data_IF_375020946367
#
_entry.id   IF_375020946367
#
_cell.length_a   1.000
_cell.length_b   1.000
_cell.length_c   1.000
_cell.angle_alpha   90.00
_cell.angle_beta   90.00
_cell.angle_gamma   90.00
#
_symmetry.space_group_name_H-M   'P 1'
#
loop_
_entity.id
_entity.type
_entity.pdbx_description
1 polymer ?
#
# COMPACT_ATOMS: atom_id res chain seq x y z
N UNK A 1 15.92 40.75 -34.92
CA UNK A 1 14.92 40.76 -35.04
C UNK A 1 14.32 40.25 -36.35
N UNK A 2 13.94 39.28 -36.49
CA UNK A 2 12.57 39.12 -37.66
C UNK A 2 11.16 39.20 -37.47
N UNK A 3 10.99 39.94 -38.86
CA UNK A 3 9.45 40.35 -38.26
C UNK A 3 7.98 39.87 -37.38
N UNK A 4 8.89 38.48 -37.55
CA UNK A 4 8.13 37.52 -36.73
C UNK A 4 8.12 37.60 -35.28
N UNK A 5 9.40 38.14 -34.86
CA UNK A 5 9.67 38.33 -33.22
C UNK A 5 9.27 39.71 -33.15
N UNK A 6 9.41 40.24 -33.95
CA UNK A 6 8.63 41.70 -33.79
C UNK A 6 7.22 42.04 -33.69
N UNK A 7 6.23 41.37 -34.11
CA UNK A 7 4.80 40.67 -33.97
C UNK A 7 4.87 40.18 -32.96
N UNK A 8 5.72 38.96 -32.07
CA UNK A 8 5.02 38.72 -31.06
C UNK A 8 5.81 39.52 -29.73
N UNK A 9 6.53 40.59 -30.30
CA UNK A 9 6.81 41.37 -28.82
C UNK A 9 5.86 42.53 -29.07
N UNK A 10 5.17 42.70 -29.87
CA UNK A 10 4.07 43.53 -29.92
C UNK A 10 3.06 42.66 -29.30
N UNK A 11 2.62 41.98 -30.10
CA UNK A 11 1.62 41.02 -29.34
C UNK A 11 1.76 41.57 -27.70
N UNK A 12 2.81 40.72 -27.17
CA UNK A 12 2.95 40.94 -25.79
C UNK A 12 2.71 42.07 -24.75
N UNK A 13 3.42 42.83 -25.88
CA UNK A 13 3.51 44.29 -24.86
C UNK A 13 1.93 45.15 -25.23
N UNK A 14 1.11 44.35 -26.39
CA UNK A 14 -0.02 44.86 -25.62
C UNK A 14 -1.19 43.76 -25.00
N UNK A 15 -1.01 43.17 -24.54
CA UNK A 15 -1.29 41.92 -23.52
C UNK A 15 -1.14 42.62 -22.63
N UNK A 16 0.28 43.28 -21.97
CA UNK A 16 0.37 43.58 -20.59
C UNK A 16 0.37 45.12 -20.47
N UNK A 17 -0.19 45.79 -21.46
CA UNK A 17 -1.09 47.31 -21.37
C UNK A 17 -2.66 47.00 -21.51
N UNK A 18 -2.99 45.91 -21.68
CA UNK A 18 -4.42 45.88 -21.31
C UNK A 18 -4.61 45.51 -20.02
N UNK A 19 -5.55 46.46 -19.77
CA UNK A 19 -6.08 46.55 -18.59
C UNK A 19 -7.58 45.92 -18.28
N UNK A 20 -7.25 44.51 -18.78
CA UNK A 20 -8.10 43.23 -18.48
C UNK A 20 -7.81 42.74 -17.30
N UNK A 21 -8.59 43.70 -16.14
CA UNK A 21 -8.70 42.84 -14.97
C UNK A 21 -8.66 41.48 -14.72
N UNK A 22 -7.42 40.85 -14.67
CA UNK A 22 -7.18 39.42 -14.40
C UNK A 22 -8.12 39.36 -13.20
N UNK A 23 -8.90 38.82 -13.45
CA UNK A 23 -9.57 37.96 -11.97
C UNK A 23 -8.86 37.00 -12.06
N UNK A 24 -8.22 36.93 -11.28
CA UNK A 24 -7.61 36.19 -10.26
C UNK A 24 -8.57 34.79 -10.18
N UNK A 25 -8.43 33.64 -10.50
CA UNK A 25 -9.37 32.92 -10.25
C UNK A 25 -9.14 32.25 -9.11
N UNK A 26 -10.43 32.11 -7.99
CA UNK A 26 -9.97 32.33 -6.94
C UNK A 26 -10.55 30.87 -6.60
N UNK A 27 -9.43 29.72 -6.38
CA UNK A 27 -10.14 28.42 -6.20
C UNK A 27 -11.33 28.54 -4.93
N UNK A 28 -12.07 28.19 -5.83
CA UNK A 28 -13.52 28.19 -4.42
C UNK A 28 -13.13 27.42 -3.04
N UNK A 29 -12.99 28.55 -2.15
CA UNK A 29 -12.35 28.44 -0.58
C UNK A 29 -13.20 27.53 0.04
N UNK A 30 -14.98 27.17 -0.78
CA UNK A 30 -15.30 26.34 -0.28
C UNK A 30 -15.28 24.52 -0.50
N UNK A 31 -15.13 23.81 0.34
CA UNK A 31 -15.12 22.53 -0.43
C UNK A 31 -16.26 22.01 -0.63
N UNK A 32 -16.03 21.54 -1.83
CA UNK A 32 -17.50 21.23 -2.49
C UNK A 32 -18.46 20.12 -1.70
N UNK A 33 -19.96 20.71 -1.59
CA UNK A 33 -20.44 19.46 -0.51
C UNK A 33 -20.31 18.07 -1.47
N UNK A 34 -19.14 17.01 -1.00
CA UNK A 34 -19.23 16.21 -1.82
C UNK A 34 -20.19 15.09 -1.03
N UNK A 35 -21.30 15.14 -0.41
CA UNK A 35 -22.36 14.62 0.52
C UNK A 35 -21.72 13.62 1.22
N UNK A 36 -22.79 12.87 1.91
CA UNK A 36 -21.79 11.76 2.73
C UNK A 36 -21.34 10.19 2.51
N UNK A 37 -20.55 10.02 3.26
CA UNK A 37 -19.96 8.47 2.37
C UNK A 37 -20.97 7.84 2.02
N UNK A 38 -21.07 6.59 1.26
CA UNK A 38 -21.35 5.86 0.78
C UNK A 38 -21.92 4.78 1.98
N UNK A 39 -23.33 4.00 2.28
CA UNK A 39 -23.45 2.94 2.85
C UNK A 39 -22.51 1.89 1.92
N UNK A 40 -22.33 0.40 3.04
CA UNK A 40 -22.07 -0.77 2.31
C UNK A 40 -22.12 -1.29 0.98
N UNK A 41 -23.60 -1.35 0.82
CA UNK A 41 -24.30 -1.24 -0.16
C UNK A 41 -23.82 -0.83 -1.25
N UNK A 42 -24.08 0.15 -0.92
CA UNK A 42 -23.71 1.37 -2.35
C UNK A 42 -22.15 1.42 -2.69
N UNK A 43 -21.43 1.37 -2.02
CA UNK A 43 -19.85 1.52 -1.82
C UNK A 43 -19.61 -0.01 -2.68
N UNK A 44 -20.27 -1.22 -2.96
CA UNK A 44 -20.40 -2.42 -3.43
C UNK A 44 -20.57 -2.25 -4.47
N UNK A 45 -22.29 -2.05 -5.28
CA UNK A 45 -22.57 -1.20 -6.30
C UNK A 45 -21.81 -0.19 -7.38
N UNK A 46 -21.59 0.49 -6.26
CA UNK A 46 -20.88 1.40 -7.26
C UNK A 46 -19.33 1.03 -7.73
N UNK A 47 -18.85 0.10 -6.82
CA UNK A 47 -17.51 -1.03 -7.10
C UNK A 47 -18.07 -1.93 -8.48
N UNK A 48 -19.12 -2.64 -8.16
CA UNK A 48 -19.79 -3.02 -9.54
C UNK A 48 -20.23 -2.60 -10.53
N UNK A 49 -20.23 -1.23 -10.86
CA UNK A 49 -20.90 -0.64 -11.99
C UNK A 49 -19.51 -0.22 -12.60
N UNK A 50 -18.38 -0.65 -12.22
CA UNK A 50 -17.04 -0.35 -12.62
C UNK A 50 -16.31 -1.60 -13.06
N UNK A 51 -17.18 -3.50 -12.91
CA UNK A 51 -16.38 -3.88 -12.87
C UNK A 51 -16.83 -4.60 -14.14
N UNK A 52 -15.18 -5.48 -14.65
CA UNK A 52 -15.78 -6.25 -15.88
C UNK A 52 -15.75 -7.88 -15.56
N UNK A 53 -16.97 -8.58 -15.93
CA UNK A 53 -16.60 -10.18 -15.96
C UNK A 53 -15.83 -10.87 -16.60
N UNK A 54 -15.14 -10.38 -17.43
CA UNK A 54 -13.74 -11.36 -18.09
C UNK A 54 -12.44 -10.95 -17.04
N UNK A 55 -12.17 -9.86 -16.42
CA UNK A 55 -11.42 -9.80 -15.80
C UNK A 55 -11.54 -10.29 -14.30
N UNK A 56 -13.11 -10.35 -14.12
CA UNK A 56 -13.39 -10.83 -12.87
C UNK A 56 -12.75 -12.70 -12.78
N UNK A 57 -13.71 -13.57 -13.96
CA UNK A 57 -12.68 -14.81 -13.98
C UNK A 57 -11.41 -14.89 -14.04
N UNK A 58 -10.49 -13.75 -14.55
CA UNK A 58 -9.44 -13.70 -14.82
C UNK A 58 -8.54 -13.43 -13.13
N UNK A 59 -9.30 -12.77 -12.75
CA UNK A 59 -8.81 -12.29 -11.23
C UNK A 59 -8.94 -13.63 -9.97
N UNK A 60 -10.22 -14.45 -10.35
CA UNK A 60 -10.35 -16.05 -9.50
C UNK A 60 -9.25 -17.11 -9.85
N UNK A 61 -9.10 -17.18 -11.18
CA UNK A 61 -8.22 -18.15 -11.39
C UNK A 61 -6.55 -17.62 -11.19
N UNK A 62 -6.27 -16.02 -11.18
CA UNK A 62 -5.01 -15.76 -10.62
C UNK A 62 -4.48 -15.89 -9.15
N UNK A 63 -5.70 -15.35 -8.21
CA UNK A 63 -5.57 -15.47 -6.87
C UNK A 63 -6.46 -16.66 -6.27
N UNK A 64 -7.01 -17.58 -6.71
CA UNK A 64 -7.09 -18.47 -6.29
C UNK A 64 -7.83 -18.89 -4.90
N UNK A 65 -8.45 -17.78 -4.15
CA UNK A 65 -9.26 -17.46 -3.16
C UNK A 65 -10.46 -17.63 -3.52
N UNK A 66 -11.83 -18.68 -2.83
CA UNK A 66 -12.68 -18.73 -2.57
C UNK A 66 -13.59 -17.45 -2.66
N UNK A 67 -14.16 -16.59 -3.20
CA UNK A 67 -14.15 -15.44 -3.03
C UNK A 67 -15.19 -14.94 -4.29
N UNK A 68 -16.37 -13.70 -4.05
CA UNK A 68 -16.86 -12.97 -5.28
C UNK A 68 -15.87 -11.73 -6.01
N UNK A 69 -15.70 -11.82 -6.95
CA UNK A 69 -14.63 -11.23 -8.20
C UNK A 69 -15.44 -10.00 -9.13
N UNK A 70 -15.17 -8.43 -8.85
CA UNK A 70 -15.60 -7.85 -9.76
C UNK A 70 -15.34 -7.34 -10.91
N UNK A 71 -13.62 -7.55 -11.12
CA UNK A 71 -13.13 -6.97 -11.77
C UNK A 71 -12.39 -5.64 -12.55
N UNK A 72 -12.96 -5.08 -11.06
CA UNK A 72 -12.19 -3.81 -11.19
C UNK A 72 -11.01 -3.37 -10.99
N UNK A 73 -10.57 -2.39 -11.88
CA UNK A 73 -8.64 -2.30 -11.94
C UNK A 73 -8.59 -1.56 -10.83
N UNK A 74 -7.42 -1.64 -10.17
CA UNK A 74 -6.85 -0.91 -9.03
C UNK A 74 -7.33 0.33 -8.98
N UNK A 75 -7.19 1.46 -10.13
CA UNK A 75 -6.90 2.51 -10.29
C UNK A 75 -8.32 3.24 -10.05
N UNK A 76 -9.52 2.49 -10.45
CA UNK A 76 -11.01 2.85 -9.93
C UNK A 76 -11.32 2.67 -8.91
N UNK A 77 -10.49 1.68 -8.12
CA UNK A 77 -10.69 1.25 -6.32
C UNK A 77 -10.21 2.26 -5.94
N UNK A 78 -8.87 3.11 -6.24
CA UNK A 78 -8.27 4.36 -5.59
C UNK A 78 -8.89 5.81 -5.69
N UNK A 79 -9.82 5.73 -7.29
CA UNK A 79 -10.87 7.16 -7.15
C UNK A 79 -11.73 7.10 -5.91
N UNK A 80 -12.68 5.78 -5.97
CA UNK A 80 -13.63 5.57 -5.44
C UNK A 80 -13.27 5.61 -3.91
N UNK A 81 -12.42 5.31 -3.54
CA UNK A 81 -11.39 5.16 -2.11
C UNK A 81 -11.10 6.33 -1.53
N UNK A 82 -10.47 7.38 -2.68
CA UNK A 82 -10.42 8.89 -2.73
C UNK A 82 -11.60 10.05 -3.06
N UNK A 83 -12.18 9.26 -3.23
CA UNK A 83 -14.00 10.36 -2.91
C UNK A 83 -14.52 10.16 -1.70
N UNK A 84 -14.94 8.61 -1.12
CA UNK A 84 -15.03 8.10 0.18
C UNK A 84 -14.33 8.73 0.81
N UNK A 85 -13.10 8.67 1.41
CA UNK A 85 -11.56 9.46 2.46
C UNK A 85 -12.42 11.00 2.62
N UNK A 86 -12.88 11.39 1.26
CA UNK A 86 -13.24 13.05 1.31
C UNK A 86 -14.92 13.70 1.96
N UNK A 87 -15.36 12.57 1.65
CA UNK A 87 -16.80 12.32 2.31
C UNK A 87 -16.92 12.38 3.60
N UNK A 88 -15.85 11.16 4.43
CA UNK A 88 -16.16 10.63 5.34
C UNK A 88 -15.05 11.45 7.02
N UNK A 89 -15.60 11.17 7.90
CA UNK A 89 -14.65 11.17 9.13
C UNK A 89 -14.05 10.04 9.22
N UNK A 90 -13.02 9.98 10.03
CA UNK A 90 -12.52 8.54 9.97
C UNK A 90 -13.43 7.33 10.81
N UNK A 91 -14.43 7.71 11.66
CA UNK A 91 -14.96 6.96 12.39
C UNK A 91 -15.91 6.30 11.05
N UNK A 92 -16.27 6.97 10.73
CA UNK A 92 -17.03 6.79 9.02
C UNK A 92 -16.07 5.51 7.93
N UNK A 93 -14.74 5.98 7.94
CA UNK A 93 -14.08 5.55 6.80
C UNK A 93 -13.77 3.70 7.78
N UNK A 94 -13.77 3.84 9.34
CA UNK A 94 -13.37 2.84 9.61
C UNK A 94 -14.67 1.72 9.87
N UNK A 95 -15.80 2.29 10.02
CA UNK A 95 -16.77 1.64 9.75
C UNK A 95 -17.16 1.43 8.35
N UNK A 96 -16.84 2.08 7.37
CA UNK A 96 -17.14 1.23 6.01
C UNK A 96 -16.15 0.48 5.21
N UNK A 97 -14.37 0.20 5.51
CA UNK A 97 -13.28 -0.35 5.42
C UNK A 97 -13.92 -1.42 5.92
N UNK A 98 -14.77 -1.64 7.43
CA UNK A 98 -14.71 -2.86 8.16
C UNK A 98 -15.77 -3.75 7.17
N UNK A 99 -16.97 -2.82 6.85
CA UNK A 99 -18.04 -3.51 6.15
C UNK A 99 -17.15 -4.00 4.49
N UNK A 100 -16.75 -3.49 4.07
CA UNK A 100 -16.23 -3.79 2.95
C UNK A 100 -15.58 -4.72 3.19
N UNK A 101 -14.77 -5.37 3.88
CA UNK A 101 -13.51 -5.88 4.49
C UNK A 101 -14.64 -7.10 4.60
N UNK A 102 -15.20 -7.07 5.11
CA UNK A 102 -16.53 -8.54 6.47
C UNK A 102 -17.73 -9.18 4.35
N UNK A 103 -17.32 -8.00 3.70
CA UNK A 103 -18.68 -8.80 2.80
C UNK A 103 -17.60 -9.90 1.75
N UNK A 104 -16.26 -9.73 2.23
CA UNK A 104 -15.13 -11.12 1.54
C UNK A 104 -15.65 -10.85 -0.20
N UNK A 105 -15.52 -9.89 -0.72
CA UNK A 105 -15.31 -9.48 -2.10
C UNK A 105 -14.39 -8.56 -2.48
N UNK A 106 -13.22 -9.38 -3.49
CA UNK A 106 -12.05 -8.89 -3.65
C UNK A 106 -11.51 -7.68 -3.67
N UNK A 107 -12.49 -7.17 -4.74
CA UNK A 107 -12.03 -5.44 -4.74
C UNK A 107 -12.82 -4.36 -3.68
N UNK A 108 -13.74 -4.81 -3.23
CA UNK A 108 -13.97 -4.29 -1.43
C UNK A 108 -13.20 -4.56 -0.57
N UNK A 109 -12.57 -5.52 -0.26
CA UNK A 109 -11.01 -5.59 0.83
C UNK A 109 -10.35 -5.16 0.39
N UNK A 110 -9.69 -4.58 -1.15
CA UNK A 110 -8.80 -4.05 -1.60
C UNK A 110 -9.10 -1.99 -1.26
N UNK A 111 -10.92 -1.42 -1.47
CA UNK A 111 -10.81 -0.31 -0.96
C UNK A 111 -11.19 -0.27 0.09
N UNK A 112 -11.36 -1.50 0.96
CA UNK A 112 -11.27 -1.61 2.86
C UNK A 112 -9.92 -0.94 2.89
N UNK A 113 -8.50 -1.23 2.68
CA UNK A 113 -7.71 -1.07 2.98
C UNK A 113 -7.23 0.04 2.27
N UNK A 114 -7.27 0.16 0.41
CA UNK A 114 -7.10 1.51 0.36
C UNK A 114 -8.10 3.11 1.28
N UNK A 115 -8.81 2.86 1.54
CA UNK A 115 -9.57 4.16 2.99
C UNK A 115 -8.92 4.38 4.29
N UNK A 116 -8.09 3.24 4.34
CA UNK A 116 -7.22 3.59 5.36
C UNK A 116 -4.97 3.89 4.89
N UNK A 117 -5.19 3.66 3.67
CA UNK A 117 -3.93 4.08 3.27
C UNK A 117 -3.52 5.56 3.36
N UNK A 118 -3.94 6.48 3.93
CA UNK A 118 -3.19 7.54 4.40
C UNK A 118 -2.54 7.92 5.49
N UNK A 119 -0.76 8.23 5.16
CA UNK A 119 0.38 8.80 6.01
C UNK A 119 -0.61 9.40 7.32
N UNK A 120 -1.41 10.67 6.86
CA UNK A 120 -1.46 11.53 7.84
C UNK A 120 -3.12 10.73 8.10
N UNK A 121 -2.73 9.97 9.39
CA UNK A 121 -3.86 9.76 10.18
C UNK A 121 -4.16 9.72 12.10
N UNK A 122 -4.70 10.27 12.57
CA UNK A 122 -4.95 10.32 13.88
C UNK A 122 -5.77 10.94 14.56
N UNK A 123 -6.08 10.13 15.89
CA UNK A 123 -5.54 8.92 16.26
C UNK A 123 -5.70 8.14 15.43
N UNK A 124 -4.77 6.61 15.26
CA UNK A 124 -4.58 5.90 14.39
C UNK A 124 -4.43 4.33 15.21
N UNK A 125 -4.90 4.53 16.22
CA UNK A 125 -5.25 2.70 17.04
C UNK A 125 -6.28 1.80 16.25
N UNK A 126 -7.49 2.08 16.55
CA UNK A 126 -8.86 1.95 15.94
C UNK A 126 -8.49 1.51 14.17
N UNK A 127 -7.81 2.10 13.31
CA UNK A 127 -7.15 1.45 12.27
C UNK A 127 -6.36 0.50 12.08
N UNK A 128 -5.64 0.80 13.40
CA UNK A 128 -4.35 -0.59 13.07
C UNK A 128 -4.98 -1.60 13.56
N UNK A 129 -5.64 -1.77 14.81
CA UNK A 129 -6.09 -2.85 15.38
C UNK A 129 -7.14 -3.04 14.23
N UNK A 130 -7.44 -2.80 13.42
CA UNK A 130 -8.55 -3.09 12.37
C UNK A 130 -7.35 -4.08 11.37
N UNK A 131 -6.61 -3.29 11.13
CA UNK A 131 -5.74 -4.00 9.82
C UNK A 131 -5.08 -5.13 10.48
N UNK A 132 -4.59 -4.98 11.83
CA UNK A 132 -3.73 -6.13 12.46
C UNK A 132 -4.43 -7.50 13.04
N UNK A 133 -5.61 -6.82 13.24
CA UNK A 133 -7.01 -8.22 13.16
C UNK A 133 -7.09 -9.01 11.56
N UNK A 134 -6.92 -8.03 10.71
CA UNK A 134 -7.20 -8.36 9.34
C UNK A 134 -6.01 -10.08 9.00
N UNK A 135 -4.87 -9.47 9.53
CA UNK A 135 -3.76 -10.70 9.34
C UNK A 135 -3.83 -12.23 9.49
N UNK A 136 -5.17 -12.31 10.44
CA UNK A 136 -5.26 -13.36 10.60
C UNK A 136 -6.21 -14.42 9.59
N UNK A 137 -7.27 -13.43 8.85
CA UNK A 137 -7.89 -13.66 7.91
C UNK A 137 -7.13 -13.52 6.52
N UNK A 138 -6.14 -13.65 5.95
CA UNK A 138 -5.42 -13.21 5.01
C UNK A 138 -5.57 -14.51 4.19
N UNK A 139 -5.80 -14.77 2.79
CA UNK A 139 -5.83 -15.59 2.26
C UNK A 139 -5.43 -15.40 0.31
N UNK A 140 -5.23 -14.71 -0.16
CA UNK A 140 -4.18 -13.74 -1.03
C UNK A 140 -3.09 -12.91 -1.01
N UNK A 141 -2.49 -13.12 -1.44
CA UNK A 141 -1.06 -11.94 -1.82
C UNK A 141 -1.63 -10.11 -1.95
N UNK A 142 -2.75 -9.96 -2.79
CA UNK A 142 -2.91 -9.03 -3.17
C UNK A 142 -3.67 -7.79 -1.98
N UNK A 143 -4.84 -8.37 -1.48
CA UNK A 143 -5.74 -8.05 0.00
C UNK A 143 -4.05 -7.91 1.42
N UNK A 144 -3.65 -9.17 1.45
CA UNK A 144 -2.47 -9.19 2.32
C UNK A 144 -1.66 -7.45 2.07
N UNK A 145 -0.68 -7.78 0.55
CA UNK A 145 -0.01 -6.61 -0.03
C UNK A 145 -0.34 -5.06 0.50
N UNK A 146 -2.46 -5.19 0.26
CA UNK A 146 -2.54 -3.89 0.28
C UNK A 146 -3.17 -3.44 1.27
N UNK A 147 -3.35 -4.22 2.63
CA UNK A 147 -3.42 -3.89 3.85
C UNK A 147 -2.39 -3.94 4.38
N UNK A 148 -1.25 -4.25 4.34
CA UNK A 148 0.09 -4.06 4.93
C UNK A 148 0.48 -2.66 4.02
N UNK A 149 0.02 -2.21 2.91
CA UNK A 149 0.78 -0.73 2.33
C UNK A 149 -0.17 0.05 3.75
N UNK A 150 -1.24 -0.52 3.89
CA UNK A 150 -2.08 0.71 5.20
C UNK A 150 -1.27 0.44 6.45
N UNK A 151 -0.91 -0.44 7.04
CA UNK A 151 -0.71 -0.62 8.14
C UNK A 151 0.78 -0.24 8.09
N UNK A 152 1.32 -0.68 7.32
CA UNK A 152 2.97 0.00 7.36
C UNK A 152 2.91 1.82 7.41
N UNK A 153 1.85 2.22 7.21
CA UNK A 153 2.08 3.69 7.77
C UNK A 153 1.90 3.85 9.53
N UNK A 154 0.98 3.24 10.18
CA UNK A 154 0.74 2.76 11.66
C UNK A 154 1.90 2.14 11.55
N UNK A 155 2.62 1.22 11.47
CA UNK A 155 3.63 0.82 11.97
C UNK A 155 4.99 1.43 12.20
N UNK A 156 5.03 2.59 10.87
CA UNK A 156 6.10 3.91 10.76
C UNK A 156 5.90 5.11 11.73
N UNK A 157 4.85 4.96 12.12
CA UNK A 157 4.20 6.07 13.18
C UNK A 157 4.38 5.51 14.33
N UNK A 158 4.52 4.48 14.47
CA UNK A 158 4.41 4.02 15.92
C UNK A 158 5.18 2.23 15.92
N UNK A 159 6.67 2.58 15.99
CA UNK A 159 6.96 0.86 15.85
C UNK A 159 7.11 0.63 17.02
N UNK A 160 5.97 0.61 18.17
CA UNK A 160 5.84 -0.52 19.15
C UNK A 160 5.27 -1.30 19.11
N UNK A 161 4.24 -1.00 17.39
CA UNK A 161 3.15 -1.94 17.45
C UNK A 161 4.05 -3.14 16.66
N UNK A 162 5.42 -3.13 16.13
CA UNK A 162 6.45 -4.46 15.66
C UNK A 162 6.23 -5.45 16.48
N UNK A 163 5.72 -5.55 18.24
CA UNK A 163 5.75 -6.78 18.90
C UNK A 163 4.48 -7.50 18.46
N UNK A 164 3.65 -7.06 17.98
CA UNK A 164 2.36 -7.73 17.34
C UNK A 164 2.64 -8.03 16.49
N UNK A 165 3.31 -7.38 15.62
CA UNK A 165 3.56 -8.31 14.05
C UNK A 165 4.28 -9.28 14.27
N UNK A 166 5.62 -9.55 14.92
CA UNK A 166 6.30 -10.23 15.29
C UNK A 166 5.99 -11.81 15.67
N UNK A 167 4.43 -11.78 16.38
CA UNK A 167 3.46 -13.10 16.54
C UNK A 167 3.15 -13.44 15.10
N UNK A 168 2.99 -12.28 14.02
CA UNK A 168 2.63 -13.26 12.83
C UNK A 168 3.72 -14.36 12.23
N UNK A 169 4.12 -14.06 12.59
CA UNK A 169 5.96 -14.95 11.99
C UNK A 169 5.44 -16.87 12.76
N UNK A 170 4.67 -16.35 13.48
CA UNK A 170 3.97 -18.08 14.09
C UNK A 170 3.24 -18.72 13.64
N UNK A 171 2.26 -17.61 13.09
CA UNK A 171 1.20 -18.29 12.54
C UNK A 171 0.67 -19.41 11.78
N UNK A 172 -0.47 -20.28 11.54
CA UNK A 172 0.36 -20.93 10.94
C UNK A 172 -0.51 -21.10 9.32
N UNK A 173 -0.80 -19.69 9.15
CA UNK A 173 -1.70 -18.82 7.59
C UNK A 173 -0.09 -18.08 7.23
N UNK A 174 0.25 -18.86 5.89
CA UNK A 174 1.53 -18.38 5.27
C UNK A 174 1.42 -17.06 4.79
N UNK A 175 0.13 -16.17 4.54
CA UNK A 175 -0.36 -15.15 4.30
C UNK A 175 -0.07 -14.13 5.51
N UNK A 176 0.01 -14.52 6.93
CA UNK A 176 0.19 -13.64 7.59
C UNK A 176 1.73 -13.72 8.23
N UNK A 177 2.26 -14.78 7.76
CA UNK A 177 4.02 -15.21 8.07
C UNK A 177 4.25 -13.82 6.89
N UNK A 178 3.97 -13.76 5.72
CA UNK A 178 4.36 -13.22 4.53
C UNK A 178 3.77 -11.44 4.73
N UNK A 179 2.86 -11.23 5.26
CA UNK A 179 2.70 -10.06 6.05
C UNK A 179 3.84 -9.37 6.73
N UNK A 180 4.40 -10.44 7.73
CA UNK A 180 5.37 -9.71 8.75
C UNK A 180 6.10 -9.20 7.98
N UNK A 181 6.57 -9.55 6.80
CA UNK A 181 7.88 -9.19 5.96
C UNK A 181 7.70 -8.03 5.01
N UNK A 182 6.15 -7.82 4.49
CA UNK A 182 5.78 -6.69 3.52
C UNK A 182 5.48 -5.61 4.54
N UNK A 183 4.38 -5.68 5.63
CA UNK A 183 4.49 -4.51 6.47
C UNK A 183 5.69 -3.80 6.88
N UNK A 184 6.35 -4.56 6.95
CA UNK A 184 7.99 -3.89 7.46
C UNK A 184 8.84 -3.53 6.58
N UNK A 185 8.10 -2.90 5.20
CA UNK A 185 9.40 -3.05 4.06
C UNK A 185 9.44 -1.12 4.54
N UNK A 186 8.64 -0.69 4.81
CA UNK A 186 9.39 0.54 4.57
C UNK A 186 10.44 0.93 5.64
N UNK A 187 11.02 0.08 6.67
CA UNK A 187 12.02 0.48 7.34
C UNK A 187 13.46 0.19 6.47
N UNK A 188 13.36 -0.72 5.36
CA UNK A 188 14.49 -0.73 4.80
C UNK A 188 14.75 0.21 3.69
N UNK A 189 14.09 1.27 3.81
CA UNK A 189 14.50 2.42 2.48
C UNK A 189 15.26 4.01 3.40
N UNK A 190 15.27 3.92 4.18
CA UNK A 190 16.32 4.99 5.03
C UNK A 190 17.91 4.78 4.52
N UNK A 191 18.51 5.33 4.23
CA UNK A 191 19.58 5.67 3.84
C UNK A 191 20.43 5.87 5.47
N UNK A 192 20.30 6.59 5.82
CA UNK A 192 20.38 6.86 7.61
C UNK A 192 19.45 6.52 8.62
N UNK A 193 19.16 5.32 8.66
CA UNK A 193 18.70 4.71 9.74
C UNK A 193 18.55 5.23 10.91
N UNK A 194 17.77 5.57 12.08
CA UNK A 194 17.96 5.78 13.12
C UNK A 194 18.19 4.43 13.77
N UNK A 195 18.80 4.24 14.84
CA UNK A 195 18.60 3.33 16.15
C UNK A 195 18.13 2.46 16.20
N UNK A 196 16.82 3.17 16.16
CA UNK A 196 15.42 1.73 16.71
C UNK A 196 15.08 0.82 15.27
N UNK A 197 15.53 2.33 13.88
CA UNK A 197 14.93 1.52 12.09
C UNK A 197 16.39 0.15 12.39
N UNK A 198 17.50 0.68 13.13
CA UNK A 198 19.06 -0.71 12.91
C UNK A 198 18.06 -1.91 13.50
N UNK A 199 17.70 -1.44 15.18
CA UNK A 199 17.31 -2.26 15.45
C UNK A 199 15.96 -3.39 15.05
N UNK A 200 15.29 -2.63 14.58
CA UNK A 200 13.83 -3.18 13.18
C UNK A 200 14.49 -4.15 12.47
N UNK A 201 15.20 -3.55 11.88
CA UNK A 201 15.93 -4.27 10.52
C UNK A 201 16.74 -5.39 11.39
N UNK A 202 17.62 -5.55 12.02
CA UNK A 202 18.41 -6.92 12.55
C UNK A 202 17.02 -7.83 12.87
N UNK A 203 15.94 -7.21 13.91
CA UNK A 203 14.46 -8.12 14.41
C UNK A 203 14.17 -8.89 13.25
N UNK A 204 13.94 -8.07 12.05
CA UNK A 204 13.16 -8.71 10.68
C UNK A 204 13.82 -9.08 9.90
N UNK A 205 15.55 -8.95 9.71
CA UNK A 205 16.66 -10.20 9.28
C UNK A 205 17.07 -11.74 10.26
N UNK A 206 16.03 -11.75 11.10
CA UNK A 206 16.03 -12.68 11.97
C UNK A 206 14.98 -13.56 11.48
N UNK A 207 13.92 -12.69 11.84
CA UNK A 207 12.21 -13.15 11.31
C UNK A 207 13.06 -13.42 9.78
N UNK A 208 13.14 -13.10 8.72
CA UNK A 208 13.74 -13.65 7.75
C UNK A 208 14.52 -15.04 7.62
N UNK A 209 15.47 -15.05 8.25
CA UNK A 209 16.32 -16.23 8.72
C UNK A 209 15.49 -17.22 9.00
N UNK A 210 14.77 -17.54 10.08
CA UNK A 210 13.49 -18.15 10.62
C UNK A 210 12.80 -18.81 9.45
N UNK A 211 12.21 -18.21 8.78
CA UNK A 211 11.45 -18.38 7.51
C UNK A 211 11.97 -18.79 6.27
N UNK A 212 13.33 -18.72 5.97
CA UNK A 212 14.10 -18.75 5.02
C UNK A 212 14.29 -20.53 4.64
N UNK A 213 14.22 -21.78 5.75
CA UNK A 213 13.83 -22.87 5.35
C UNK A 213 12.64 -23.40 4.87
N UNK A 214 11.56 -22.23 5.01
CA UNK A 214 10.28 -22.99 4.31
C UNK A 214 10.11 -22.85 2.86
N UNK A 215 9.54 -23.86 2.39
CA UNK A 215 9.39 -24.00 0.63
C UNK A 215 8.53 -23.14 -0.11
N UNK A 216 7.71 -22.61 0.63
CA UNK A 216 6.41 -22.03 0.39
C UNK A 216 6.48 -20.50 -0.62
N UNK A 217 6.61 -20.00 -1.96
CA UNK A 217 6.95 -19.73 -2.68
C UNK A 217 6.83 -18.41 -3.08
N UNK A 218 5.15 -17.97 -2.05
CA UNK A 218 4.88 -16.40 -1.46
C UNK A 218 6.10 -16.29 -0.48
N UNK A 219 6.76 -16.70 0.44
CA UNK A 219 7.23 -16.67 1.58
C UNK A 219 8.76 -16.29 0.82
N UNK A 220 9.15 -17.25 0.17
CA UNK A 220 10.57 -16.88 -0.68
C UNK A 220 10.55 -16.02 -0.91
N UNK A 221 9.74 -15.24 -2.29
CA UNK A 221 9.65 -14.09 -2.92
C UNK A 221 9.64 -12.96 -1.86
N UNK A 222 8.80 -12.86 -0.76
CA UNK A 222 8.68 -11.84 0.67
C UNK A 222 9.85 -11.70 1.28
N UNK A 223 10.60 -12.40 1.11
CA UNK A 223 12.12 -12.91 1.89
C UNK A 223 13.00 -11.89 0.63
N UNK A 224 13.49 -12.35 -0.33
CA UNK A 224 14.01 -11.63 -1.74
C UNK A 224 13.56 -10.37 -1.90
N UNK A 225 12.12 -9.80 -1.83
CA UNK A 225 11.97 -9.02 -2.19
C UNK A 225 12.25 -7.75 -0.49
N UNK A 226 12.53 -8.20 0.44
CA UNK A 226 12.81 -7.55 1.44
C UNK A 226 14.37 -7.10 1.65
N UNK A 227 14.91 -8.48 1.36
CA UNK A 227 16.36 -8.10 1.46
C UNK A 227 17.26 -7.56 0.30
N UNK A 228 16.29 -7.39 -1.06
CA UNK A 228 16.64 -6.37 -2.70
C UNK A 228 16.14 -5.11 -1.78
N UNK A 229 14.92 -4.71 -1.47
CA UNK A 229 14.54 -3.90 -1.24
C UNK A 229 15.93 -2.47 0.07
N UNK A 230 16.24 -3.70 0.80
CA UNK A 230 17.33 -3.14 1.93
C UNK A 230 18.91 -3.29 1.11
N UNK A 231 18.82 -3.66 0.15
CA UNK A 231 20.31 -4.01 -0.50
C UNK A 231 20.86 -2.59 -1.36
N UNK A 232 19.40 -1.94 -1.55
CA UNK A 232 20.03 0.05 -2.29
C UNK A 232 19.93 0.26 -1.26
N UNK A 233 20.42 0.46 0.13
CA UNK A 233 20.53 1.39 1.04
C UNK A 233 21.35 1.02 1.93
N UNK A 234 21.87 -0.61 1.95
CA UNK A 234 22.58 -1.09 2.75
C UNK A 234 22.83 -2.64 1.96
N UNK A 235 23.75 -2.84 1.15
CA UNK A 235 24.19 -3.75 0.72
C UNK A 235 25.50 -4.68 1.47
N UNK A 236 26.24 -4.20 2.40
CA UNK A 236 26.83 -5.00 3.32
C UNK A 236 26.24 -5.69 4.17
N UNK A 237 24.90 -5.41 4.98
CA UNK A 237 24.24 -6.04 5.88
C UNK A 237 23.87 -7.30 4.87
N UNK A 238 22.84 -6.75 3.43
CA UNK A 238 22.32 -8.27 2.89
C UNK A 238 23.45 -9.24 2.38
N UNK A 239 24.59 -8.48 2.01
CA UNK A 239 25.91 -9.91 1.81
C UNK A 239 26.40 -10.56 3.01
N UNK A 240 26.45 -9.84 4.16
CA UNK A 240 26.47 -10.81 5.81
C UNK A 240 25.32 -11.93 5.43
N UNK A 241 24.08 -11.14 5.28
CA UNK A 241 23.30 -11.79 5.45
C UNK A 241 23.00 -13.50 4.94
N UNK A 242 23.10 -12.79 3.59
CA UNK A 242 23.23 -13.84 1.85
C UNK A 242 24.47 -14.86 2.45
N UNK A 243 25.56 -14.69 2.89
CA UNK A 243 26.38 -15.44 3.27
C UNK A 243 26.50 -16.06 4.31
N UNK A 244 25.28 -15.66 5.22
CA UNK A 244 25.18 -16.65 6.66
C UNK A 244 24.01 -17.87 6.40
N UNK A 245 22.95 -17.17 5.45
CA UNK A 245 21.82 -17.95 5.40
C UNK A 245 21.02 -17.98 3.88
N UNK A 246 21.67 -17.57 3.08
CA UNK A 246 21.40 -17.59 1.65
C UNK A 246 21.56 -19.04 0.92
N UNK A 247 21.73 -20.49 1.61
CA UNK A 247 21.62 -21.28 0.97
C UNK A 247 20.48 -21.97 1.54
N UNK A 248 19.92 -21.31 2.78
CA UNK A 248 18.87 -22.04 3.09
C UNK A 248 17.65 -21.63 2.31
N UNK A 249 17.83 -20.60 1.29
CA UNK A 249 16.77 -20.03 0.29
C UNK A 249 16.96 -21.03 -1.25
N UNK A 250 15.53 -20.50 -1.82
CA UNK A 250 15.43 -21.21 -3.33
C UNK A 250 16.47 -20.43 -3.79
N UNK A 251 16.43 -20.77 -5.06
CA UNK A 251 17.77 -20.39 -5.87
C UNK A 251 17.32 -19.25 -6.50
N UNK A 252 15.73 -19.15 -6.68
CA UNK A 252 15.34 -17.38 -7.79
C UNK A 252 14.98 -16.52 -6.47
N UNK A 253 14.76 -16.75 -5.00
CA UNK A 253 15.07 -15.88 -4.42
C UNK A 253 16.07 -15.55 -3.66
N UNK A 254 17.40 -16.61 -4.09
CA UNK A 254 18.76 -15.58 -3.21
C UNK A 254 19.22 -15.00 -4.80
N UNK A 255 18.91 -15.21 -5.90
CA UNK A 255 18.73 -14.25 -7.00
C UNK A 255 18.19 -12.90 -6.84
N UNK A 256 16.86 -13.07 -6.63
CA UNK A 256 15.54 -11.84 -6.09
C UNK A 256 16.61 -10.80 -5.23
N UNK A 257 16.96 -11.42 -4.32
CA UNK A 257 17.66 -10.94 -2.66
C UNK A 257 19.01 -9.78 -3.23
N UNK A 258 19.84 -10.42 -4.40
CA UNK A 258 21.25 -9.95 -4.74
C UNK A 258 21.36 -9.47 -5.85
N UNK A 259 20.00 -9.12 -6.21
CA UNK A 259 19.83 -8.31 -7.91
C UNK A 259 19.95 -6.82 -7.32
N UNK A 260 20.34 -6.21 -6.37
CA UNK A 260 20.36 -4.49 -6.44
C UNK A 260 21.57 -4.58 -5.38
N UNK A 261 22.59 -5.80 -4.96
CA UNK A 261 24.08 -5.47 -4.70
C UNK A 261 25.04 -5.43 -5.64
#
# INVERSE_FOLDING_TARGET
MTAEEAQLAAEAAAYAASDAAYEQYAEPEAAEDLGPPPGVADAIAALEACGDAGRAEGAAAYHKAERRYLGVPVPLIEDCARLWRAQATLDERLALAQGLWDSNIHEAMIAAAKLLTQARMRPDDAAWEMIAGWAEGFDAWAVADTACAAGARRLTADPARLDRVESWIDSPNMWTRRAALVITLPFTKSNHPTAEEVAIRERVLGWAARLAPERDWFIQKAIGWWLRELAKHDAPRVRAWLAAHGETLKPFARKEAAKSL
#
